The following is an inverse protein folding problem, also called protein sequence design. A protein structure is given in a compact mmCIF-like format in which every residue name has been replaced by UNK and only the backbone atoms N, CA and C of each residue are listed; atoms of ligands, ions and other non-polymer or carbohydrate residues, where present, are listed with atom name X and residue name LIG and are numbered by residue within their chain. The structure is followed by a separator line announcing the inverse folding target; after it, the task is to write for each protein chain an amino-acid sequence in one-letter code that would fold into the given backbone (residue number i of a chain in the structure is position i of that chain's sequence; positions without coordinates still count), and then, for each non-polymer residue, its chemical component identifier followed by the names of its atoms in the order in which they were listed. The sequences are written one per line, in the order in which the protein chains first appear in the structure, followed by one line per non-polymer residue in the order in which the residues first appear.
data_IF_728038914720
#
_entry.id   IF_728038914720
#
_cell.length_a   1.000
_cell.length_b   1.000
_cell.length_c   1.000
_cell.angle_alpha   90.00
_cell.angle_beta   90.00
_cell.angle_gamma   90.00
#
_symmetry.space_group_name_H-M   'P 1'
#
loop_
_entity.id
_entity.type
_entity.pdbx_description
1 polymer ?
#
# COMPACT_ATOMS: atom_id res chain seq x y z
N UNK A 1 54.16 45.21 -6.36
CA UNK A 1 55.04 43.74 -6.31
C UNK A 1 54.13 42.67 -6.06
N UNK A 2 53.47 41.98 -7.53
CA UNK A 2 52.65 40.91 -7.46
C UNK A 2 53.32 39.58 -7.44
N UNK A 3 52.98 39.02 -6.90
CA UNK A 3 53.16 37.71 -6.68
C UNK A 3 52.75 36.94 -7.26
N UNK A 4 52.66 35.97 -8.53
CA UNK A 4 52.40 34.87 -8.95
C UNK A 4 51.36 33.90 -8.77
N UNK A 5 50.58 34.03 -8.92
CA UNK A 5 49.46 32.67 -8.39
C UNK A 5 49.63 31.03 -8.76
N UNK A 6 50.48 30.36 -8.69
CA UNK A 6 50.56 29.26 -8.69
C UNK A 6 49.35 28.56 -9.67
N UNK A 7 49.77 27.88 -10.80
CA UNK A 7 48.73 27.42 -11.93
C UNK A 7 48.93 25.61 -11.51
N UNK A 8 48.48 25.25 -10.52
CA UNK A 8 48.79 23.42 -10.20
C UNK A 8 47.31 23.37 -10.44
N UNK A 9 46.72 23.20 -11.42
CA UNK A 9 45.78 22.05 -11.85
C UNK A 9 45.87 21.11 -11.74
N UNK A 10 45.60 20.05 -10.78
CA UNK A 10 45.88 18.63 -11.05
C UNK A 10 45.64 17.57 -12.30
N UNK A 11 46.67 17.55 -13.12
CA UNK A 11 46.41 16.89 -14.47
C UNK A 11 45.88 15.49 -13.89
N UNK A 12 44.68 14.68 -14.60
CA UNK A 12 44.28 13.53 -14.31
C UNK A 12 45.13 12.31 -14.73
N UNK A 13 46.35 12.42 -14.01
CA UNK A 13 47.22 11.26 -14.41
C UNK A 13 46.47 9.91 -14.49
N UNK A 14 46.99 9.32 -15.63
CA UNK A 14 46.28 8.24 -15.71
C UNK A 14 46.69 7.22 -14.68
N UNK A 15 46.01 6.16 -14.28
CA UNK A 15 46.38 4.83 -13.17
C UNK A 15 47.61 4.89 -13.12
N UNK A 16 48.43 5.11 -12.17
CA UNK A 16 49.97 4.15 -11.81
C UNK A 16 49.68 2.65 -12.20
N UNK A 17 50.08 1.66 -13.07
CA UNK A 17 49.99 0.46 -13.04
C UNK A 17 50.39 -0.69 -11.92
N UNK A 18 50.93 0.43 -10.68
CA UNK A 18 50.82 -0.19 -9.11
C UNK A 18 49.72 -0.27 -8.95
N UNK A 19 48.33 0.39 -9.26
CA UNK A 19 47.31 -0.05 -8.71
C UNK A 19 46.32 -1.55 -9.14
N UNK A 20 47.11 -1.58 -10.11
CA UNK A 20 46.25 -2.71 -10.85
C UNK A 20 47.07 -4.27 -10.46
N UNK A 21 48.12 -4.31 -10.50
CA UNK A 21 48.97 -5.33 -9.81
C UNK A 21 49.44 -6.52 -9.02
N UNK A 22 48.37 -5.89 -7.73
CA UNK A 22 48.21 -6.69 -6.93
C UNK A 22 46.78 -7.27 -6.79
N UNK A 23 46.73 -8.76 -6.06
CA UNK A 23 45.61 -9.70 -6.49
C UNK A 23 44.73 -9.53 -5.59
N UNK A 24 43.74 -9.17 -6.32
CA UNK A 24 42.05 -8.17 -5.52
C UNK A 24 42.15 -6.85 -6.40
N UNK A 25 43.07 -6.45 -6.92
CA UNK A 25 42.79 -5.09 -7.72
C UNK A 25 41.86 -4.76 -8.49
N UNK A 26 41.38 -5.97 -9.25
CA UNK A 26 40.03 -6.08 -10.13
C UNK A 26 38.91 -5.86 -9.39
N UNK A 27 38.42 -6.64 -8.61
CA UNK A 27 37.65 -6.96 -7.45
C UNK A 27 37.09 -5.39 -6.53
N UNK A 28 38.55 -5.10 -6.31
CA UNK A 28 38.17 -3.30 -5.65
C UNK A 28 37.85 -2.89 -6.53
N UNK A 29 38.48 -2.48 -8.16
CA UNK A 29 37.58 -1.49 -8.95
C UNK A 29 36.58 -1.66 -9.28
N UNK A 30 36.04 -3.19 -9.19
CA UNK A 30 34.63 -3.63 -9.54
C UNK A 30 33.94 -2.88 -8.31
N UNK A 31 34.21 -3.27 -7.07
CA UNK A 31 33.47 -2.70 -5.45
C UNK A 31 33.22 -1.56 -5.81
N UNK A 32 34.22 -0.41 -5.94
CA UNK A 32 34.38 0.63 -5.91
C UNK A 32 33.40 1.26 -7.19
N UNK A 33 33.64 0.93 -8.25
CA UNK A 33 32.79 1.35 -10.06
C UNK A 33 31.60 0.85 -9.35
N UNK A 34 30.90 0.00 -8.68
CA UNK A 34 29.60 -0.61 -8.36
C UNK A 34 28.96 0.68 -7.13
N UNK A 35 30.19 1.04 -6.26
CA UNK A 35 29.57 2.10 -4.97
C UNK A 35 29.49 3.63 -5.82
N UNK A 36 30.41 3.90 -7.20
CA UNK A 36 30.14 4.87 -7.57
C UNK A 36 29.27 5.03 -8.78
N UNK A 37 28.59 3.65 -9.34
CA UNK A 37 27.35 3.89 -9.81
C UNK A 37 26.52 4.49 -9.11
N UNK A 38 25.01 5.91 -9.06
CA UNK A 38 24.33 5.75 -8.74
C UNK A 38 22.97 4.69 -8.90
N UNK A 39 22.23 3.97 -7.75
CA UNK A 39 21.07 3.47 -8.10
C UNK A 39 20.14 4.28 -9.11
N UNK A 40 19.42 3.18 -9.88
CA UNK A 40 18.61 4.11 -10.66
C UNK A 40 17.61 4.73 -10.18
N UNK A 41 16.55 5.69 -10.32
CA UNK A 41 15.56 6.21 -9.65
C UNK A 41 14.29 4.99 -9.94
N UNK A 42 13.59 4.69 -8.90
CA UNK A 42 13.01 3.51 -9.45
C UNK A 42 11.64 4.01 -8.59
N UNK A 43 9.94 4.20 -8.66
CA UNK A 43 9.40 4.03 -7.68
C UNK A 43 8.88 3.01 -7.20
N UNK A 44 8.13 2.96 -6.48
CA UNK A 44 7.75 1.95 -5.30
C UNK A 44 7.32 0.32 -6.08
N UNK A 45 6.26 0.98 -7.47
CA UNK A 45 5.61 0.28 -8.21
C UNK A 45 6.65 -0.13 -9.42
N UNK A 46 7.38 0.25 -10.01
CA UNK A 46 8.35 0.07 -10.90
C UNK A 46 9.35 -1.00 -10.24
N UNK A 47 9.89 -0.74 -8.77
CA UNK A 47 10.88 -1.43 -7.88
C UNK A 47 10.52 -3.01 -7.78
N UNK A 48 9.08 -2.59 -7.77
CA UNK A 48 7.98 -4.09 -7.19
C UNK A 48 7.80 -5.06 -8.60
N UNK A 49 7.80 -4.60 -9.76
CA UNK A 49 8.15 -4.80 -11.22
C UNK A 49 8.89 -5.45 -11.52
N UNK A 50 10.06 -5.16 -11.00
CA UNK A 50 11.57 -5.49 -11.80
C UNK A 50 12.27 -6.58 -10.53
N UNK A 51 11.96 -6.56 -8.99
CA UNK A 51 12.43 -7.07 -8.39
C UNK A 51 11.24 -7.98 -7.23
N UNK A 52 10.09 -8.41 -7.19
CA UNK A 52 8.99 -8.46 -6.49
C UNK A 52 8.89 -9.78 -6.93
N UNK A 53 8.97 -11.25 -6.01
CA UNK A 53 8.70 -11.92 -6.24
C UNK A 53 7.40 -12.72 -4.72
N UNK A 54 6.29 -12.96 -5.81
CA UNK A 54 5.09 -14.29 -4.77
C UNK A 54 5.53 -15.44 -4.77
N UNK A 55 5.38 -15.87 -3.55
CA UNK A 55 5.76 -17.16 -3.30
C UNK A 55 4.19 -18.14 -3.55
N UNK A 56 4.41 -19.04 -4.60
CA UNK A 56 3.37 -19.98 -3.96
C UNK A 56 3.06 -20.31 -2.98
N UNK A 57 3.60 -19.96 -1.73
CA UNK A 57 3.04 -20.43 -0.66
C UNK A 57 1.85 -19.36 0.51
N UNK A 58 1.64 -18.48 -0.07
CA UNK A 58 1.14 -17.10 -0.08
C UNK A 58 0.16 -16.67 -1.48
N UNK A 59 0.22 -16.50 -2.31
CA UNK A 59 -0.23 -16.18 -3.47
C UNK A 59 -0.78 -17.54 -4.40
N UNK A 60 -2.10 -16.54 -5.00
CA UNK A 60 -2.71 -17.77 -5.67
C UNK A 60 -2.27 -17.60 -7.11
N UNK A 61 -1.93 -16.02 -7.24
CA UNK A 61 -0.87 -16.02 -8.84
C UNK A 61 0.74 -16.20 -8.32
N UNK A 62 1.44 -17.32 -8.06
CA UNK A 62 2.92 -16.71 -7.79
C UNK A 62 3.91 -16.57 -9.06
N UNK A 63 4.55 -16.13 -8.96
CA UNK A 63 5.86 -16.06 -9.95
C UNK A 63 6.69 -14.44 -9.89
N UNK A 64 6.52 -13.96 -10.41
CA UNK A 64 6.99 -11.86 -10.21
C UNK A 64 5.96 -11.48 -10.31
N UNK A 65 5.75 -10.07 -9.46
CA UNK A 65 5.04 -9.15 -9.30
C UNK A 65 4.27 -8.40 -10.29
N UNK A 66 2.92 -8.11 -10.92
CA UNK A 66 2.70 -7.28 -12.13
C UNK A 66 1.84 -6.61 -11.75
N UNK A 67 2.21 -4.80 -11.91
CA UNK A 67 1.46 -3.97 -11.46
C UNK A 67 0.33 -3.98 -12.43
N UNK A 68 0.57 -4.52 -13.35
CA UNK A 68 -0.69 -4.41 -14.26
C UNK A 68 -1.88 -4.87 -14.38
N UNK A 69 -1.41 -6.45 -13.05
CA UNK A 69 -2.48 -7.34 -12.69
C UNK A 69 -3.25 -6.24 -11.76
N UNK A 70 -3.19 -5.28 -11.24
CA UNK A 70 -3.97 -3.86 -10.63
C UNK A 70 -3.49 -2.87 -10.89
N UNK A 71 -3.94 -2.15 -12.22
CA UNK A 71 -3.16 -0.67 -12.51
C UNK A 71 -3.60 0.21 -11.25
N UNK A 72 -4.84 0.10 -10.33
CA UNK A 72 -5.24 0.95 -9.72
C UNK A 72 -4.01 1.19 -8.71
N UNK A 73 -2.97 0.29 -8.21
CA UNK A 73 -2.23 -0.28 -7.24
C UNK A 73 -0.76 1.06 -7.30
N UNK A 74 -0.85 0.90 -9.20
CA UNK A 74 0.20 1.65 -9.05
C UNK A 74 0.52 3.38 -8.50
N UNK A 75 -0.09 4.23 -8.40
CA UNK A 75 -0.33 5.26 -8.06
C UNK A 75 -0.35 5.83 -6.46
N UNK A 76 -1.11 4.50 -5.90
CA UNK A 76 -1.12 4.69 -4.01
C UNK A 76 0.73 3.82 -4.42
N UNK A 77 1.19 2.87 -4.46
CA UNK A 77 2.61 2.33 -4.01
C UNK A 77 3.74 3.86 -4.77
N UNK A 78 3.44 4.76 -5.79
CA UNK A 78 4.11 5.51 -6.24
C UNK A 78 4.33 6.61 -5.35
N UNK A 79 2.79 6.94 -4.45
CA UNK A 79 2.64 8.02 -3.11
C UNK A 79 3.59 8.27 -2.32
N UNK A 80 3.95 6.28 -1.91
CA UNK A 80 4.79 5.60 -1.02
C UNK A 80 6.12 6.00 -1.43
N UNK A 81 6.71 6.67 -2.69
CA UNK A 81 8.16 6.20 -2.79
C UNK A 81 8.63 7.93 -2.70
N UNK A 82 10.00 8.07 -1.92
CA UNK A 82 10.12 9.26 -1.14
C UNK A 82 10.22 10.25 -2.08
N UNK A 83 10.39 10.62 -3.70
CA UNK A 83 10.11 11.41 -4.26
C UNK A 83 9.06 11.85 -4.54
N UNK A 84 8.01 11.23 -4.01
CA UNK A 84 6.28 12.29 -3.91
C UNK A 84 6.17 12.92 -2.67
N UNK A 85 5.42 14.11 -2.29
CA UNK A 85 5.49 15.25 -2.16
C UNK A 85 4.26 14.59 -0.60
N UNK A 86 3.48 13.73 -0.98
CA UNK A 86 2.68 13.02 0.00
C UNK A 86 3.59 12.51 1.11
N UNK A 87 3.08 12.99 2.89
CA UNK A 87 3.54 12.18 3.97
C UNK A 87 2.76 10.99 4.27
N UNK A 88 1.68 11.39 4.00
CA UNK A 88 0.24 10.09 4.46
C UNK A 88 -0.48 9.91 3.30
N UNK A 89 -0.30 8.47 3.16
CA UNK A 89 -1.66 8.13 2.28
C UNK A 89 -2.25 6.89 2.74
N UNK A 90 -3.51 6.98 2.81
CA UNK A 90 -4.80 6.50 3.09
C UNK A 90 -5.66 5.75 2.03
N UNK A 91 -5.63 4.62 2.40
CA UNK A 91 -6.17 3.61 1.60
C UNK A 91 -7.49 3.25 2.39
N UNK A 92 -8.92 3.57 2.10
CA UNK A 92 -10.22 2.99 2.31
C UNK A 92 -10.76 2.05 1.70
N UNK A 93 -10.77 0.49 1.88
CA UNK A 93 -10.92 -0.23 0.52
C UNK A 93 -11.63 -1.78 0.92
N UNK A 94 -12.10 -2.25 -0.21
CA UNK A 94 -12.77 -3.51 0.20
C UNK A 94 -11.72 -4.46 0.40
N UNK A 95 -12.02 -5.98 0.56
CA UNK A 95 -11.66 -6.83 0.86
C UNK A 95 -10.44 -7.42 -0.09
N UNK A 96 -9.35 -7.98 -0.15
CA UNK A 96 -8.48 -8.54 -0.99
C UNK A 96 -8.22 -7.28 -2.68
N UNK A 97 -7.97 -6.56 -2.43
CA UNK A 97 -8.06 -5.58 -3.67
C UNK A 97 -6.38 -5.53 -3.74
N UNK A 98 -5.42 -6.23 -3.01
CA UNK A 98 -3.95 -6.07 -3.06
C UNK A 98 -3.48 -5.07 -2.34
N UNK A 99 -4.06 -4.54 -1.06
CA UNK A 99 -3.64 -3.55 -0.29
C UNK A 99 -2.14 -3.61 0.35
N UNK A 100 -2.64 -5.02 1.33
CA UNK A 100 -1.48 -5.62 1.67
C UNK A 100 -0.26 -5.79 0.72
N UNK A 101 -0.40 -6.35 0.04
CA UNK A 101 0.57 -6.93 -1.07
C UNK A 101 1.55 -5.20 -1.63
N UNK A 102 0.63 -4.55 -1.71
CA UNK A 102 1.60 -3.00 -2.04
C UNK A 102 2.04 -2.43 -0.76
N UNK A 103 1.66 -2.68 0.91
CA UNK A 103 2.50 -2.43 1.42
C UNK A 103 3.42 -3.07 1.96
N UNK A 104 3.91 -4.59 1.23
CA UNK A 104 4.91 -5.26 1.35
C UNK A 104 5.48 -4.80 0.09
N UNK A 105 5.41 -4.57 -1.15
CA UNK A 105 6.24 -4.08 -2.04
C UNK A 105 6.88 -2.77 -1.72
N UNK A 106 6.43 -1.97 -0.66
CA UNK A 106 6.78 -1.11 -0.40
C UNK A 106 7.96 -1.16 0.85
N UNK A 107 7.96 -2.03 1.42
CA UNK A 107 8.68 -2.83 2.75
C UNK A 107 10.02 -3.26 1.78
N UNK A 108 9.51 -3.95 0.73
CA UNK A 108 10.80 -4.37 -0.21
C UNK A 108 11.53 -3.18 -0.65
N UNK A 109 10.30 -2.20 -1.14
CA UNK A 109 11.25 -1.37 -1.64
C UNK A 109 12.46 -0.27 -0.53
N UNK A 110 11.79 -0.48 0.45
CA UNK A 110 12.79 0.08 1.51
C UNK A 110 13.66 -0.61 1.73
N UNK A 111 13.61 -1.68 1.99
CA UNK A 111 14.93 -2.66 1.76
C UNK A 111 15.85 -2.71 1.24
N UNK A 112 15.88 -2.45 0.09
CA UNK A 112 16.31 -2.35 -1.38
C UNK A 112 16.72 -1.01 -1.30
N UNK A 113 15.99 -0.68 -1.55
CA UNK A 113 16.21 1.12 -2.93
C UNK A 113 16.21 2.33 -1.62
N UNK A 114 15.45 2.34 -0.72
CA UNK A 114 15.30 3.78 0.23
C UNK A 114 15.80 3.24 1.52
N UNK A 115 16.74 2.28 1.97
CA UNK A 115 17.19 1.45 3.82
C UNK A 115 16.52 3.46 4.27
N UNK A 116 16.22 3.31 5.83
CA UNK A 116 15.46 3.19 6.80
C UNK A 116 15.21 2.74 7.92
N UNK A 117 14.74 3.16 9.01
CA UNK A 117 13.67 2.79 9.88
C UNK A 117 12.57 2.63 9.71
N UNK A 118 11.99 1.40 9.46
CA UNK A 118 10.16 1.06 9.19
C UNK A 118 9.52 0.48 10.18
N UNK A 119 8.42 0.70 10.28
CA UNK A 119 7.75 0.12 11.42
C UNK A 119 6.57 -0.13 10.70
N UNK A 120 6.23 -1.87 11.06
CA UNK A 120 4.88 -1.99 10.38
C UNK A 120 3.71 -2.76 11.25
N UNK A 121 2.69 -2.22 11.57
CA UNK A 121 2.32 -2.20 12.56
C UNK A 121 0.36 -3.29 12.06
N UNK A 122 0.35 -4.33 12.63
CA UNK A 122 -0.73 -5.27 12.54
C UNK A 122 -1.78 -4.87 13.62
N UNK A 123 -3.15 -5.35 13.82
CA UNK A 123 -4.00 -5.58 14.54
C UNK A 123 -3.47 -6.08 15.87
N UNK A 124 -2.96 -7.10 16.48
CA UNK A 124 -2.02 -7.40 17.47
C UNK A 124 -0.66 -8.47 17.24
N UNK A 125 -0.42 -8.59 17.81
CA UNK A 125 1.20 -9.26 17.79
C UNK A 125 1.48 -10.25 17.10
N UNK A 126 0.15 -11.14 17.95
CA UNK A 126 -0.06 -12.37 16.96
C UNK A 126 -0.12 -12.66 15.56
N UNK A 127 -1.01 -11.67 14.97
CA UNK A 127 -1.21 -11.12 13.62
C UNK A 127 0.47 -10.65 12.98
N UNK A 128 0.78 -9.78 13.87
CA UNK A 128 2.59 -9.51 13.50
C UNK A 128 3.33 -10.66 13.19
N UNK A 129 3.40 -11.75 14.12
CA UNK A 129 4.29 -13.07 13.82
C UNK A 129 3.41 -13.36 13.04
N UNK A 130 2.35 -13.97 12.46
CA UNK A 130 2.23 -14.84 11.26
C UNK A 130 2.08 -13.50 10.23
N UNK A 131 2.04 -12.33 9.90
CA UNK A 131 2.23 -12.02 8.92
C UNK A 131 3.85 -11.85 8.25
N UNK A 132 4.79 -11.81 9.66
CA UNK A 132 6.41 -12.29 9.12
C UNK A 132 6.57 -13.39 8.39
N UNK A 133 6.15 -14.19 9.49
CA UNK A 133 6.00 -15.71 8.52
C UNK A 133 5.66 -15.95 6.96
N UNK A 134 3.90 -15.75 6.97
CA UNK A 134 3.51 -15.78 5.75
C UNK A 134 3.70 -14.99 4.93
N UNK A 135 4.23 -13.35 5.02
CA UNK A 135 4.65 -12.82 4.16
C UNK A 135 5.73 -12.06 3.73
N UNK A 136 6.42 -11.54 4.86
CA UNK A 136 7.68 -11.21 5.01
C UNK A 136 8.52 -11.51 4.49
N UNK A 137 9.12 -13.07 5.29
CA UNK A 137 9.74 -13.88 5.27
C UNK A 137 10.07 -14.55 3.73
N UNK A 138 8.46 -15.23 3.68
CA UNK A 138 8.52 -15.34 1.54
C UNK A 138 8.56 -14.22 0.91
N UNK A 139 8.57 -12.85 1.15
CA UNK A 139 8.76 -11.59 0.52
C UNK A 139 10.42 -11.55 0.64
N UNK A 140 11.34 -11.36 1.46
CA UNK A 140 12.78 -11.85 1.32
C UNK A 140 13.09 -12.87 1.15
N UNK A 141 12.94 -14.20 1.50
CA UNK A 141 13.35 -15.77 0.89
C UNK A 141 13.37 -15.39 -0.80
N UNK A 142 12.41 -14.91 -1.66
CA UNK A 142 11.94 -15.69 -2.53
C UNK A 142 12.39 -14.13 -3.78
N UNK A 143 12.37 -13.23 -3.09
CA UNK A 143 13.26 -11.94 -3.87
C UNK A 143 15.01 -11.83 -3.59
N UNK A 144 15.76 -12.29 -5.12
CA UNK A 144 16.38 -12.02 -4.81
C UNK A 144 17.55 -10.66 -4.42
N UNK A 145 16.83 -9.89 -4.89
CA UNK A 145 17.54 -8.62 -4.83
C UNK A 145 17.29 -7.93 -2.95
N UNK A 146 16.06 -8.85 -1.78
CA UNK A 146 15.98 -8.87 -1.07
C UNK A 146 16.81 -9.56 -0.23
N UNK A 147 16.82 -10.84 -0.75
CA UNK A 147 17.33 -12.05 -0.08
C UNK A 147 19.27 -11.61 0.04
N UNK A 148 19.99 -10.96 -0.89
CA UNK A 148 21.14 -10.38 -0.66
C UNK A 148 21.35 -9.67 0.50
N UNK A 149 20.95 -9.19 0.61
CA UNK A 149 20.77 -7.50 1.85
C UNK A 149 20.37 -8.45 2.77
N UNK A 150 19.16 -8.89 3.16
CA UNK A 150 18.82 -9.29 4.58
C UNK A 150 19.85 -10.14 5.05
N UNK A 151 20.33 -10.09 6.11
CA UNK A 151 21.43 -11.27 6.45
C UNK A 151 20.62 -12.88 7.22
N UNK A 152 20.84 -14.09 6.83
CA UNK A 152 20.00 -14.87 7.54
C UNK A 152 20.09 -14.55 9.39
N UNK A 153 18.76 -15.28 9.89
CA UNK A 153 19.25 -15.20 11.48
C UNK A 153 20.59 -16.19 11.76
N UNK A 154 21.39 -16.40 12.43
CA UNK A 154 22.63 -16.67 12.76
C UNK A 154 21.92 -16.98 14.47
N UNK A 155 23.04 -17.83 14.53
CA UNK A 155 22.53 -18.25 16.16
C UNK A 155 22.79 -17.03 17.03
N UNK A 156 24.32 -16.26 16.69
CA UNK A 156 25.05 -15.45 17.49
C UNK A 156 24.62 -14.28 16.71
N UNK A 157 24.02 -14.05 15.79
CA UNK A 157 23.28 -12.42 15.29
C UNK A 157 22.29 -12.01 16.01
N UNK A 158 21.95 -11.15 16.98
CA UNK A 158 21.24 -10.79 17.72
C UNK A 158 19.91 -10.10 17.00
N UNK A 159 20.25 -9.53 15.70
CA UNK A 159 19.66 -8.11 15.26
C UNK A 159 18.37 -8.40 14.21
N UNK A 160 18.42 -9.89 13.80
CA UNK A 160 17.38 -10.80 13.15
C UNK A 160 16.21 -11.91 13.53
N UNK A 161 14.83 -11.40 14.05
CA UNK A 161 14.23 -12.33 14.76
C UNK A 161 13.02 -12.03 13.97
N UNK A 162 11.80 -12.76 14.70
CA UNK A 162 10.85 -13.14 13.86
C UNK A 162 10.11 -11.35 13.71
N UNK A 163 10.53 -11.00 14.56
CA UNK A 163 9.69 -9.41 14.59
C UNK A 163 10.73 -7.89 14.21
N UNK A 164 12.10 -8.46 14.18
CA UNK A 164 12.95 -7.32 13.66
C UNK A 164 13.65 -7.83 12.23
N UNK A 165 13.75 -7.15 11.09
CA UNK A 165 14.83 -7.26 9.96
C UNK A 165 15.76 -6.62 10.04
N UNK A 166 16.78 -6.14 10.17
CA UNK A 166 18.44 -5.54 10.27
C UNK A 166 18.81 -5.80 8.51
N UNK A 167 19.05 -4.64 7.53
CA UNK A 167 19.40 -4.60 6.76
C UNK A 167 20.38 -2.99 6.56
N UNK A 168 21.44 -3.67 5.55
CA UNK A 168 22.40 -2.17 5.56
C UNK A 168 21.44 -0.70 5.34
N UNK A 169 21.77 -0.01 6.46
CA UNK A 169 20.95 1.55 6.13
C UNK A 169 19.54 1.47 6.98
N UNK A 170 19.11 -0.12 7.81
CA UNK A 170 17.59 0.12 8.22
C UNK A 170 17.45 -0.70 8.95
N UNK A 171 16.19 -0.87 9.31
CA UNK A 171 15.27 -2.00 10.20
C UNK A 171 14.20 -1.74 9.80
N UNK A 172 13.51 -3.54 9.70
CA UNK A 172 12.32 -3.26 9.76
C UNK A 172 11.92 -3.80 11.04
N UNK A 173 11.17 -3.38 12.11
CA UNK A 173 10.55 -3.32 13.35
C UNK A 173 8.61 -3.71 12.65
N UNK A 174 8.59 -4.95 13.33
CA UNK A 174 6.86 -5.56 13.04
C UNK A 174 6.30 -5.84 15.01
N UNK A 175 4.96 -4.87 15.10
CA UNK A 175 4.51 -5.47 15.88
C UNK A 175 2.65 -5.25 15.74
N UNK A 176 2.07 -5.46 16.93
CA UNK A 176 0.57 -5.20 17.38
C UNK A 176 0.62 -3.51 17.76
N UNK A 177 -0.94 -3.40 17.12
CA UNK A 177 -1.47 -2.29 17.69
C UNK A 177 -2.23 -2.04 19.00
N UNK A 178 -2.05 -3.31 19.53
CA UNK A 178 -2.63 -3.66 21.27
C UNK A 178 -1.08 -3.92 21.59
N UNK A 179 0.08 -3.25 21.36
CA UNK A 179 1.01 -2.99 22.35
C UNK A 179 2.00 -1.91 22.32
N UNK A 180 1.49 -1.19 23.00
CA UNK A 180 2.24 0.43 23.56
C UNK A 180 3.85 0.40 23.55
N UNK A 181 4.42 -0.50 24.34
CA UNK A 181 6.10 -0.69 24.31
C UNK A 181 6.59 -0.60 22.88
N UNK A 182 5.54 -1.87 21.64
CA UNK A 182 6.04 -1.84 20.51
C UNK A 182 6.09 -0.35 19.51
N UNK A 183 4.98 -0.31 19.53
CA UNK A 183 4.55 1.19 19.33
C UNK A 183 5.95 2.36 19.23
N UNK A 184 6.09 2.57 20.79
CA UNK A 184 7.31 3.68 20.85
C UNK A 184 8.45 2.75 21.42
N UNK A 185 8.60 1.66 20.36
CA UNK A 185 9.86 0.81 20.66
C UNK A 185 10.82 1.76 19.94
N UNK A 186 10.77 2.57 18.85
CA UNK A 186 12.19 3.14 17.94
C UNK A 186 11.29 3.70 16.94
N UNK A 187 12.17 5.00 16.72
CA UNK A 187 11.99 6.03 15.89
C UNK A 187 11.95 5.72 14.20
N UNK A 188 10.85 5.69 13.55
CA UNK A 188 10.34 5.08 12.36
C UNK A 188 10.62 6.38 10.98
N UNK A 189 10.76 6.37 10.37
CA UNK A 189 11.19 7.51 9.07
C UNK A 189 9.61 6.65 7.97
N UNK A 190 9.39 5.46 8.06
CA UNK A 190 8.30 4.79 7.29
C UNK A 190 7.57 3.83 8.21
N UNK A 191 5.95 3.82 8.14
CA UNK A 191 5.07 3.88 9.31
C UNK A 191 4.36 3.12 8.30
N UNK A 192 3.78 1.82 8.89
CA UNK A 192 3.01 1.16 7.77
C UNK A 192 1.79 0.46 8.49
N UNK A 193 0.63 0.97 8.81
CA UNK A 193 -0.56 0.74 9.53
C UNK A 193 -1.57 -0.23 8.85
N UNK A 194 -1.48 -1.54 8.59
CA UNK A 194 -2.12 -2.51 8.10
C UNK A 194 -3.51 -2.75 8.95
N UNK A 195 -4.86 -2.99 8.46
CA UNK A 195 -6.10 -2.94 8.75
C UNK A 195 -6.39 -1.97 9.88
N UNK A 196 -6.00 -1.07 9.88
CA UNK A 196 -6.09 -0.05 11.20
C UNK A 196 -7.74 0.18 11.49
N UNK A 197 -8.26 -0.17 11.11
CA UNK A 197 -10.09 -0.27 11.41
C UNK A 197 -10.35 -1.45 12.77
N UNK A 198 -9.63 -2.41 12.57
CA UNK A 198 -9.62 -3.42 13.50
C UNK A 198 -8.63 -3.64 14.78
N UNK A 199 -7.68 -2.68 15.08
CA UNK A 199 -6.91 -2.09 16.16
C UNK A 199 -7.87 -1.67 17.25
N UNK A 200 -7.29 -1.64 18.82
CA UNK A 200 -8.22 -1.55 19.62
C UNK A 200 -8.30 0.23 19.70
N UNK A 201 -9.11 0.35 20.74
CA UNK A 201 -9.17 2.04 21.16
C UNK A 201 -8.47 2.41 21.73
N UNK A 202 -7.34 1.57 22.30
CA UNK A 202 -5.89 2.00 23.22
C UNK A 202 -5.09 1.29 23.32
N UNK A 203 -4.10 1.48 23.21
CA UNK A 203 -2.67 0.46 22.80
C UNK A 203 -2.64 0.74 24.77
N UNK A 204 -2.67 -0.48 25.62
CA UNK A 204 -2.16 -0.72 26.88
C UNK A 204 -2.73 0.61 27.42
N UNK A 205 -3.53 0.81 27.16
CA UNK A 205 -4.11 2.39 28.13
C UNK A 205 -3.51 3.53 27.45
N UNK A 206 -2.60 3.49 26.93
CA UNK A 206 -1.92 4.68 26.39
C UNK A 206 -1.80 5.78 25.33
N UNK A 207 -3.39 5.27 24.67
CA UNK A 207 -4.05 5.87 23.71
C UNK A 207 -3.90 5.81 22.07
N UNK A 208 -4.81 6.16 21.67
CA UNK A 208 -4.82 5.93 19.99
C UNK A 208 -3.30 4.95 19.35
N UNK A 209 -3.44 3.78 19.21
CA UNK A 209 -2.08 3.00 18.27
C UNK A 209 -2.01 3.93 16.62
N UNK A 210 -2.69 4.47 16.38
CA UNK A 210 -2.10 5.06 15.14
C UNK A 210 -1.40 6.44 15.28
N UNK A 211 -1.63 7.16 16.52
CA UNK A 211 -1.06 8.04 17.18
C UNK A 211 0.14 7.80 17.52
N UNK A 212 0.09 6.97 18.23
CA UNK A 212 1.23 6.19 18.80
C UNK A 212 2.54 6.06 18.00
N UNK A 213 2.31 5.48 16.95
CA UNK A 213 3.00 5.05 15.86
C UNK A 213 3.69 6.05 15.27
N UNK A 214 2.55 7.41 14.57
CA UNK A 214 3.19 8.27 13.72
C UNK A 214 4.22 9.11 14.44
N UNK A 215 3.60 9.42 15.50
CA UNK A 215 4.55 10.15 16.76
C UNK A 215 6.09 9.50 16.74
N UNK A 216 6.52 8.27 16.15
CA UNK A 216 7.96 7.85 15.60
C UNK A 216 8.20 8.35 14.66
N UNK A 217 7.37 9.44 13.92
CA UNK A 217 7.90 9.82 12.63
C UNK A 217 8.54 10.73 12.33
N UNK A 218 8.07 11.62 13.87
CA UNK A 218 8.26 13.07 13.56
C UNK A 218 9.22 14.05 13.68
N UNK A 219 10.70 13.24 14.01
CA UNK A 219 12.28 13.48 13.57
C UNK A 219 12.17 13.49 12.16
N UNK A 220 11.57 13.06 11.57
CA UNK A 220 12.15 12.65 9.91
C UNK A 220 11.84 13.65 9.37
N UNK A 221 10.70 14.67 9.83
CA UNK A 221 10.51 15.69 8.88
C UNK A 221 9.31 15.49 7.64
N UNK A 222 10.22 16.01 6.86
CA UNK A 222 9.66 15.92 5.18
C UNK A 222 9.96 14.77 4.39
N UNK A 223 10.77 13.51 4.90
CA UNK A 223 10.60 12.64 4.92
C UNK A 223 10.57 11.49 4.65
N UNK A 224 9.36 11.94 6.10
CA UNK A 224 8.69 10.86 6.63
C UNK A 224 7.64 10.05 5.87
N UNK A 225 7.10 8.84 5.81
CA UNK A 225 5.55 8.51 5.26
C UNK A 225 5.01 7.56 5.76
N UNK A 226 3.92 7.61 5.86
CA UNK A 226 2.83 6.43 6.84
C UNK A 226 1.97 6.18 5.75
N UNK A 227 1.59 4.83 6.08
CA UNK A 227 0.63 4.07 4.74
C UNK A 227 -0.28 3.55 5.44
N UNK A 228 -1.96 4.03 5.65
CA UNK A 228 -2.93 3.69 6.25
C UNK A 228 -3.52 2.58 5.20
N UNK A 229 -4.14 1.74 5.88
CA UNK A 229 -4.72 0.15 4.99
C UNK A 229 -5.94 -0.07 5.90
N UNK A 230 -7.30 -0.12 5.81
CA UNK A 230 -8.21 -1.06 6.01
C UNK A 230 -9.47 -0.95 5.05
N UNK A 231 -9.93 -2.27 5.53
CA UNK A 231 -11.20 -2.37 5.39
C UNK A 231 -11.78 -0.90 6.49
N UNK A 232 -13.18 -0.39 6.02
CA UNK A 232 -13.91 0.31 7.04
C UNK A 232 -15.28 -0.58 7.65
N UNK A 233 -15.17 0.00 8.93
CA UNK A 233 -16.84 -0.73 9.84
C UNK A 233 -18.06 0.61 9.74
N UNK A 234 -17.98 0.59 11.37
CA UNK A 234 -18.89 1.84 11.66
C UNK A 234 -18.68 3.07 11.36
N UNK A 235 -19.89 3.49 10.48
CA UNK A 235 -19.45 5.03 10.50
C UNK A 235 -19.53 5.83 11.70
N UNK A 236 -18.32 7.14 11.55
CA UNK A 236 -18.22 7.81 12.79
C UNK A 236 -17.23 6.61 14.08
N UNK A 237 -16.96 5.56 14.13
CA UNK A 237 -16.17 4.96 14.38
C UNK A 237 -15.11 4.27 13.95
N UNK A 238 -15.03 3.83 12.24
CA UNK A 238 -14.14 3.53 11.40
C UNK A 238 -13.00 4.62 11.17
N UNK A 239 -11.86 4.48 11.93
CA UNK A 239 -10.48 5.10 11.69
C UNK A 239 -10.66 5.39 10.13
N UNK A 240 -9.99 4.40 8.94
CA UNK A 240 -10.03 4.68 8.04
C UNK A 240 -11.03 5.59 7.58
N UNK A 241 -12.05 5.57 7.39
CA UNK A 241 -13.11 6.60 6.87
C UNK A 241 -12.57 7.73 7.84
N UNK A 242 -12.64 7.69 8.55
CA UNK A 242 -11.88 9.49 9.09
C UNK A 242 -11.03 9.93 8.59
N UNK A 243 -10.05 9.23 8.42
CA UNK A 243 -8.09 9.19 7.94
C UNK A 243 -8.84 9.61 6.41
N UNK A 244 -9.66 9.13 5.66
CA UNK A 244 -10.16 9.10 4.08
C UNK A 244 -10.89 10.81 4.36
N UNK A 245 -12.10 10.82 4.88
CA UNK A 245 -12.59 12.26 4.78
C UNK A 245 -11.70 13.54 5.10
N UNK A 246 -10.53 12.98 5.69
CA UNK A 246 -9.81 14.26 6.24
C UNK A 246 -9.35 14.64 4.72
N UNK A 247 -8.75 13.82 3.80
CA UNK A 247 -8.05 13.71 2.56
C UNK A 247 -8.81 14.40 1.09
N UNK A 248 -8.02 14.30 0.18
CA UNK A 248 -8.67 14.74 -1.19
C UNK A 248 -8.92 13.59 -2.04
N UNK A 249 -9.32 12.28 -1.10
CA UNK A 249 -10.71 11.42 -1.23
C UNK A 249 -10.40 11.01 -2.82
N UNK A 250 -9.39 10.33 -3.16
CA UNK A 250 -9.50 10.46 -4.89
C UNK A 250 -10.25 8.69 -5.19
N UNK A 251 -10.79 9.00 -6.03
CA UNK A 251 -11.86 7.76 -7.00
C UNK A 251 -11.18 7.16 -8.00
N UNK A 252 -10.86 5.76 -8.30
CA UNK A 252 -10.47 5.42 -9.42
C UNK A 252 -11.28 5.24 -10.63
N UNK A 253 -11.50 6.28 -11.67
CA UNK A 253 -12.31 6.52 -12.61
C UNK A 253 -11.78 5.81 -13.41
N UNK A 254 -12.56 4.87 -14.43
CA UNK A 254 -12.50 4.15 -15.70
C UNK A 254 -13.29 4.70 -16.92
N UNK A 255 -13.00 4.62 -18.55
CA UNK A 255 -13.93 4.70 -18.89
C UNK A 255 -14.59 3.75 -19.36
N UNK A 256 -16.11 4.59 -20.11
CA UNK A 256 -17.04 3.18 -20.54
C UNK A 256 -16.55 2.96 -21.92
N UNK A 257 -16.72 1.38 -22.25
CA UNK A 257 -16.14 1.08 -23.54
C UNK A 257 -16.83 1.45 -24.25
N UNK A 258 -17.84 2.20 -24.32
CA UNK A 258 -19.07 2.10 -25.01
C UNK A 258 -19.19 3.92 -25.74
N UNK A 259 -19.11 4.89 -24.87
CA UNK A 259 -19.19 6.05 -24.94
C UNK A 259 -17.72 6.76 -24.68
N UNK A 260 -17.05 6.12 -23.93
CA UNK A 260 -15.61 6.76 -23.56
C UNK A 260 -16.00 7.59 -22.41
N UNK A 261 -16.81 7.97 -22.27
CA UNK A 261 -16.81 8.71 -20.35
C UNK A 261 -16.20 8.06 -19.38
N UNK A 262 -15.55 8.81 -18.77
CA UNK A 262 -15.29 8.49 -17.23
C UNK A 262 -15.78 8.66 -16.07
N UNK A 263 -15.85 7.66 -15.25
CA UNK A 263 -16.68 7.36 -14.43
C UNK A 263 -16.02 6.63 -13.03
N UNK A 264 -16.53 6.55 -11.68
CA UNK A 264 -16.09 5.76 -10.68
C UNK A 264 -17.48 4.95 -10.36
N UNK A 265 -16.97 3.47 -10.34
CA UNK A 265 -17.61 2.45 -10.47
C UNK A 265 -18.57 2.79 -9.15
N UNK A 266 -19.97 3.07 -9.19
CA UNK A 266 -20.76 2.84 -7.97
C UNK A 266 -21.83 1.50 -7.63
N UNK A 267 -22.06 1.35 -6.75
CA UNK A 267 -22.38 -0.55 -6.61
C UNK A 267 -24.20 -0.25 -7.37
N UNK A 268 -24.67 1.08 -6.89
CA UNK A 268 -26.13 1.12 -7.56
C UNK A 268 -26.17 0.81 -9.23
N UNK A 269 -24.81 1.11 -9.50
CA UNK A 269 -24.61 0.83 -11.26
C UNK A 269 -24.96 -0.32 -11.83
N UNK A 270 -24.08 -1.62 -10.78
CA UNK A 270 -24.30 -2.84 -11.10
C UNK A 270 -25.91 -3.43 -10.80
N UNK A 271 -26.59 -4.38 -11.82
CA UNK A 271 -27.50 -4.05 -12.27
C UNK A 271 -27.90 -5.97 -12.73
N UNK A 272 -28.86 -6.69 -12.42
CA UNK A 272 -28.41 -8.00 -12.52
C UNK A 272 -30.41 -8.74 -12.64
N UNK A 273 -30.52 -9.49 -13.14
CA UNK A 273 -32.43 -9.95 -13.19
C UNK A 273 -31.84 -11.09 -11.66
N UNK A 274 -32.93 -10.80 -10.87
CA UNK A 274 -33.49 -11.03 -9.84
C UNK A 274 -32.78 -12.47 -9.78
N UNK A 275 -32.66 -12.67 -8.80
CA UNK A 275 -32.00 -14.62 -8.64
C UNK A 275 -31.24 -14.98 -10.03
N UNK A 276 -30.81 -14.12 -10.60
CA UNK A 276 -29.80 -14.84 -11.63
C UNK A 276 -28.25 -13.76 -11.69
N UNK A 277 -28.03 -13.84 -10.38
CA UNK A 277 -26.42 -13.18 -10.78
C UNK A 277 -25.37 -13.10 -11.74
N UNK A 278 -25.11 -13.92 -12.37
CA UNK A 278 -25.09 -14.54 -13.46
C UNK A 278 -25.14 -12.96 -14.42
N UNK A 279 -26.56 -12.81 -14.85
CA UNK A 279 -26.67 -11.70 -15.76
C UNK A 279 -25.91 -10.56 -15.19
N UNK A 280 -24.92 -10.26 -14.10
CA UNK A 280 -24.83 -8.94 -14.20
C UNK A 280 -24.06 -8.17 -15.11
N UNK A 281 -24.18 -7.04 -14.98
CA UNK A 281 -23.96 -5.83 -15.64
C UNK A 281 -23.49 -4.59 -15.31
N UNK A 282 -22.60 -3.83 -15.51
CA UNK A 282 -22.55 -2.50 -15.12
C UNK A 282 -23.39 -1.50 -16.03
N UNK A 283 -23.86 -0.64 -15.87
CA UNK A 283 -24.64 0.38 -16.37
C UNK A 283 -24.27 1.83 -16.13
N UNK A 284 -23.06 2.53 -17.31
CA UNK A 284 -22.63 3.26 -17.04
C UNK A 284 -23.48 4.67 -17.23
N UNK A 285 -22.39 5.57 -16.21
CA UNK A 285 -23.29 6.38 -16.07
C UNK A 285 -23.69 7.81 -16.89
N UNK A 286 -23.30 7.95 -17.81
CA UNK A 286 -22.86 8.86 -19.02
C UNK A 286 -24.63 8.23 -20.35
N UNK A 287 -24.33 7.32 -20.98
CA UNK A 287 -24.68 6.41 -22.07
C UNK A 287 -25.85 5.41 -21.43
N UNK A 288 -25.64 4.74 -20.07
CA UNK A 288 -26.67 3.96 -19.78
C UNK A 288 -26.67 2.57 -20.04
N UNK A 289 -25.54 2.26 -21.08
CA UNK A 289 -25.88 1.19 -21.83
C UNK A 289 -24.68 -0.35 -20.74
N UNK A 290 -25.25 -1.35 -20.79
CA UNK A 290 -24.85 -2.12 -20.01
C UNK A 290 -23.06 -2.25 -20.32
N UNK A 291 -22.50 -2.63 -19.30
CA UNK A 291 -20.94 -3.17 -19.71
C UNK A 291 -21.06 -4.15 -19.36
N UNK A 292 -20.60 -5.36 -19.55
CA UNK A 292 -19.91 -6.71 -19.20
C UNK A 292 -18.86 -6.51 -18.45
N UNK A 293 -18.36 -7.79 -18.12
CA UNK A 293 -17.34 -7.81 -16.98
C UNK A 293 -15.84 -7.96 -18.09
N UNK A 294 -16.44 -8.58 -18.78
CA UNK A 294 -15.10 -8.84 -20.15
C UNK A 294 -14.18 -7.83 -20.73
N UNK A 295 -14.78 -6.12 -20.45
CA UNK A 295 -14.37 -4.77 -20.86
C UNK A 295 -13.62 -4.86 -19.67
N UNK A 296 -13.71 -5.01 -18.09
CA UNK A 296 -13.19 -4.09 -16.66
C UNK A 296 -11.57 -4.70 -16.97
N UNK A 297 -10.33 -5.62 -17.97
CA UNK A 297 -9.34 -5.60 -18.21
C UNK A 297 -9.30 -4.31 -18.56
N UNK A 298 -9.43 -3.87 -19.94
CA UNK A 298 -9.37 -2.46 -20.43
C UNK A 298 -9.27 -1.16 -19.81
N UNK A 299 -10.99 -1.22 -19.41
CA UNK A 299 -11.23 -0.03 -18.38
C UNK A 299 -10.32 0.23 -17.39
N UNK A 300 -9.92 -1.15 -16.65
CA UNK A 300 -8.55 -1.00 -15.39
C UNK A 300 -7.20 -0.34 -16.39
N UNK A 301 -6.63 -0.57 -16.93
CA UNK A 301 -5.77 -0.13 -17.57
C UNK A 301 -5.95 1.00 -17.92
N UNK A 302 -6.74 1.55 -18.51
CA UNK A 302 -6.91 3.00 -18.80
C UNK A 302 -7.71 4.07 -17.53
N UNK A 303 -7.65 3.01 -16.31
CA UNK A 303 -8.26 4.08 -15.43
C UNK A 303 -7.19 4.82 -14.67
N UNK A 304 -7.36 5.79 -13.73
CA UNK A 304 -7.06 6.89 -13.06
C UNK A 304 -7.38 7.43 -12.09
N UNK A 305 -6.64 8.05 -11.06
CA UNK A 305 -7.36 8.59 -9.83
C UNK A 305 -7.40 10.06 -9.93
N UNK A 306 -8.54 10.24 -9.25
CA UNK A 306 -8.81 11.30 -9.54
C UNK A 306 -9.47 12.13 -7.73
N UNK A 307 -9.22 13.23 -7.53
CA UNK A 307 -9.75 13.63 -6.05
C UNK A 307 -11.09 14.24 -6.32
N UNK A 308 -11.56 13.66 -5.59
CA UNK A 308 -13.23 14.40 -5.21
C UNK A 308 -13.36 15.20 -4.36
N UNK A 309 -12.37 15.56 -3.38
CA UNK A 309 -12.68 16.76 -2.35
C UNK A 309 -11.17 17.85 -2.16
N UNK A 310 -11.45 18.57 -1.28
CA UNK A 310 -10.17 19.11 -1.17
C UNK A 310 -9.53 19.03 0.26
N UNK A 311 -8.08 18.36 0.12
CA UNK A 311 -7.92 18.04 1.44
C UNK A 311 -7.81 18.79 2.50
N UNK A 312 -7.93 18.49 3.65
CA UNK A 312 -7.18 18.95 4.94
C UNK A 312 -6.08 19.77 4.75
N UNK A 313 -4.98 18.20 4.68
CA UNK A 313 -3.56 18.77 4.67
C UNK A 313 -3.65 18.04 3.09
N UNK A 314 -2.45 18.87 2.27
CA UNK A 314 -1.74 18.74 1.22
C UNK A 314 -1.03 17.90 1.11
N UNK A 315 -0.48 16.93 2.17
CA UNK A 315 0.45 16.46 2.42
C UNK A 315 -0.37 14.88 2.88
N UNK A 316 -1.82 14.71 2.74
CA UNK A 316 -2.86 13.27 2.72
C UNK A 316 -3.25 13.16 1.57
N UNK A 317 -3.25 12.07 0.74
CA UNK A 317 -4.17 11.82 -0.19
C UNK A 317 -4.62 10.83 0.23
N UNK A 318 -5.91 10.90 0.05
CA UNK A 318 -6.56 9.35 0.14
C UNK A 318 -6.70 8.88 -0.82
N UNK A 319 -7.13 7.04 -1.04
CA UNK A 319 -7.60 6.47 -1.97
C UNK A 319 -8.76 5.37 -1.40
N UNK A 320 -9.68 5.48 -2.09
CA UNK A 320 -11.04 4.60 -2.15
C UNK A 320 -11.25 3.24 -3.33
N UNK A 321 -11.32 2.42 -2.82
CA UNK A 321 -11.47 1.00 -4.07
C UNK A 321 -12.37 0.07 -3.10
N UNK A 322 -13.56 0.08 -4.20
CA UNK A 322 -14.87 -0.85 -3.88
C UNK A 322 -13.86 -2.73 -4.87
N UNK A 323 -14.76 -3.73 -4.50
CA UNK A 323 -14.52 -5.11 -4.97
C UNK A 323 -14.80 -5.21 -6.25
N UNK A 324 -15.58 -3.48 -6.75
CA UNK A 324 -16.12 -3.57 -8.38
C UNK A 324 -15.03 -3.60 -9.36
N UNK A 325 -13.69 -3.43 -8.90
CA UNK A 325 -12.51 -3.27 -9.56
C UNK A 325 -11.35 -4.18 -9.37
N UNK A 326 -12.17 -5.35 -8.64
CA UNK A 326 -11.27 -6.57 -8.70
C UNK A 326 -11.19 -6.92 -9.79
N UNK A 327 -9.45 -7.50 -10.77
CA UNK A 327 -9.51 -7.76 -12.03
C UNK A 327 -10.00 -8.96 -12.30
N UNK A 328 -10.12 -9.50 -13.49
CA UNK A 328 -10.87 -11.17 -13.75
C UNK A 328 -9.75 -12.18 -13.37
N UNK A 329 -11.13 -13.44 -12.62
CA UNK A 329 -9.85 -14.33 -12.17
C UNK A 329 -9.84 -14.09 -9.94
N UNK A 330 -10.46 -12.69 -9.72
CA UNK A 330 -10.66 -12.51 -8.37
C UNK A 330 -12.41 -12.14 -8.30
N UNK A 331 -12.78 -11.91 -7.51
CA UNK A 331 -14.08 -11.37 -7.11
C UNK A 331 -14.49 -10.85 -8.69
N UNK A 332 -15.86 -11.62 -8.98
CA UNK A 332 -16.52 -11.09 -10.06
C UNK A 332 -17.61 -10.18 -10.09
N UNK A 333 -18.26 -9.39 -10.92
CA UNK A 333 -19.71 -8.83 -10.55
C UNK A 333 -20.77 -9.30 -10.31
N UNK A 334 -20.71 -11.15 -11.15
CA UNK A 334 -21.58 -11.83 -10.70
C UNK A 334 -21.53 -12.90 -9.51
N UNK A 335 -19.95 -12.64 -8.60
CA UNK A 335 -19.60 -13.32 -7.01
C UNK A 335 -20.40 -11.67 -6.61
N UNK A 336 -20.16 -10.73 -6.85
CA UNK A 336 -20.88 -9.40 -5.87
C UNK A 336 -22.47 -9.55 -5.81
N UNK A 337 -23.01 -9.62 -7.01
CA UNK A 337 -24.73 -9.98 -7.14
C UNK A 337 -24.88 -10.81 -6.17
N UNK A 338 -24.31 -12.51 -6.08
CA UNK A 338 -24.59 -13.07 -5.37
C UNK A 338 -24.17 -12.65 -3.82
N UNK A 339 -23.20 -12.53 -3.45
CA UNK A 339 -23.51 -11.68 -2.06
C UNK A 339 -24.22 -10.82 -1.50
N UNK A 340 -24.77 -10.06 -2.67
CA UNK A 340 -25.69 -9.03 -2.21
C UNK A 340 -27.07 -9.33 -2.34
N UNK A 341 -27.36 -10.52 -2.73
CA UNK A 341 -29.04 -11.57 -3.03
C UNK A 341 -28.60 -12.16 -1.76
N UNK A 342 -27.29 -13.08 -0.94
CA UNK A 342 -27.52 -13.82 -0.17
C UNK A 342 -27.45 -13.08 1.35
N UNK A 343 -26.91 -11.69 1.33
CA UNK A 343 -26.63 -10.37 2.27
C UNK A 343 -28.40 -9.72 2.34
N UNK A 344 -29.15 -9.95 1.81
CA UNK A 344 -30.50 -9.55 1.47
C UNK A 344 -31.36 -10.03 2.73
N UNK A 345 -31.74 -9.31 3.58
CA UNK A 345 -32.49 -9.67 4.64
C UNK A 345 -32.06 -9.79 5.91
N UNK A 346 -30.71 -9.73 6.16
CA UNK A 346 -30.31 -9.57 7.04
C UNK A 346 -29.53 -8.19 7.34
N UNK A 347 -28.83 -7.50 8.28
CA UNK A 347 -28.35 -6.49 8.69
C UNK A 347 -26.97 -6.72 9.29
N UNK A 348 -26.76 -7.55 9.55
CA UNK A 348 -25.43 -8.03 10.07
C UNK A 348 -24.64 -8.48 8.57
N UNK A 349 -25.19 -9.65 7.80
CA UNK A 349 -24.79 -9.53 6.40
C UNK A 349 -24.57 -8.61 5.66
N UNK A 350 -25.85 -7.27 5.37
CA UNK A 350 -25.47 -6.09 4.38
C UNK A 350 -24.16 -5.18 5.07
N UNK A 351 -24.52 -5.52 6.45
CA UNK A 351 -23.27 -4.70 7.20
C UNK A 351 -21.60 -5.40 6.94
N UNK A 352 -21.60 -6.72 6.61
CA UNK A 352 -20.54 -7.56 6.10
C UNK A 352 -20.18 -7.20 4.78
N UNK A 353 -21.24 -7.12 4.02
CA UNK A 353 -21.54 -7.19 1.84
C UNK A 353 -20.79 -5.23 2.02
N UNK A 354 -21.23 -4.52 2.72
CA UNK A 354 -20.78 -2.94 2.46
C UNK A 354 -19.44 -2.71 2.96
N UNK A 355 -19.27 -3.20 4.31
CA UNK A 355 -17.95 -3.33 4.75
C UNK A 355 -16.96 -4.14 3.65
N UNK A 356 -16.69 -5.10 3.64
CA UNK A 356 -16.18 -5.77 3.07
C UNK A 356 -16.06 -6.01 1.19
N UNK A 357 -17.25 -6.05 0.78
CA UNK A 357 -17.53 -6.11 -0.52
C UNK A 357 -17.44 -4.04 -0.89
N UNK A 358 -17.95 -3.14 -0.74
CA UNK A 358 -18.06 -2.03 -1.23
C UNK A 358 -16.75 -1.48 -0.74
N UNK A 359 -16.20 -1.73 0.32
CA UNK A 359 -15.16 -0.97 1.18
C UNK A 359 -16.17 0.17 1.65
N UNK A 360 -17.08 0.36 2.10
CA UNK A 360 -17.63 1.50 3.00
C UNK A 360 -18.14 1.10 4.15
N UNK A 361 -18.71 2.30 5.01
CA UNK A 361 -19.12 2.21 6.30
C UNK A 361 -20.58 1.97 6.25
N UNK A 362 -20.98 1.44 7.33
CA UNK A 362 -22.25 0.56 7.60
C UNK A 362 -22.32 1.46 8.61
N UNK A 363 -23.97 2.25 8.44
CA UNK A 363 -24.57 3.01 9.29
C UNK A 363 -25.68 2.29 10.35
N UNK A 364 -25.33 2.59 11.79
CA UNK A 364 -26.31 1.39 11.88
C UNK A 364 -27.71 2.00 12.23
N UNK A 365 -28.65 1.06 11.88
CA UNK A 365 -30.59 1.25 12.19
C UNK A 365 -30.82 1.18 13.18
N UNK A 366 -30.52 2.20 14.59
CA UNK A 366 -31.28 2.62 15.20
C UNK A 366 -30.60 4.44 15.76
N UNK A 367 -29.22 4.58 15.42
CA UNK A 367 -29.07 6.18 16.22
C UNK A 367 -29.42 7.17 15.33
N UNK A 368 -29.82 6.68 13.84
CA UNK A 368 -29.82 8.41 12.87
C UNK A 368 -31.08 9.60 13.34
N UNK A 369 -30.42 10.57 13.95
CA UNK A 369 -31.11 11.56 14.53
C UNK A 369 -32.38 12.07 12.94
N UNK A 370 -33.78 12.13 13.99
CA UNK A 370 -34.36 11.94 12.77
C UNK A 370 -34.27 12.94 11.74
N UNK A 371 -33.65 13.95 11.60
CA UNK A 371 -33.62 15.36 10.45
C UNK A 371 -32.53 14.47 9.76
N UNK A 372 -31.76 13.42 9.11
CA UNK A 372 -30.96 13.24 8.26
C UNK A 372 -32.01 11.67 7.79
N UNK A 373 -33.25 11.23 7.89
CA UNK A 373 -33.97 10.66 7.11
C UNK A 373 -34.72 11.66 6.30
N UNK A 374 -35.02 12.83 6.48
CA UNK A 374 -35.46 13.59 5.48
C UNK A 374 -34.72 14.35 4.39
N UNK A 375 -33.86 14.50 4.52
CA UNK A 375 -32.68 14.49 3.60
C UNK A 375 -32.36 13.94 2.79
N UNK A 376 -32.69 12.36 2.62
CA UNK A 376 -32.56 10.92 1.94
C UNK A 376 -34.11 11.06 0.51
N UNK A 377 -34.82 11.74 1.09
CA UNK A 377 -36.39 11.29 0.48
C UNK A 377 -36.19 12.81 -0.12
N UNK A 378 -35.62 13.30 -1.25
CA UNK A 378 -35.63 14.64 -1.98
C UNK A 378 -34.50 14.28 -2.91
#
# INVERSE_FOLDING_TARGET
MSAPISRNSPSPGSPSEDIAGFDGAEALLRAWGRGLTPDPWLTVSEWADRHRWLSSRASAEPGRYRTDRTPYMRAIMDALSPGHSAQRVVFMKAAQVGATEAGNNWIGFVIHHAPGPMLAVQPTVELAKRNSRQRIDPLIEESPALKERVRPARARDSGNTQLSKEFAGGVLVMTGANSAVGLRSMPARYVFLDEVDAYPASADEEGDPVALAEARSLTFAHRRKVFLVSTPTIRGLSRIEREYEASDQRRFFVPCPHCGAMQWLRFERLRWEKGKPETAAYHCDACEEPIEEHHKPAMLAAGEWRATAKPRDARTVGFHLSALYSPPGWKSWADIARDKEAAAGSDEAERVFRNTVLGETWIETGDAPDWQRIAERR
#
